data_IF_676556034460
#
_entry.id   IF_676556034460
#
_cell.length_a   1.000
_cell.length_b   1.000
_cell.length_c   1.000
_cell.angle_alpha   90.00
_cell.angle_beta   90.00
_cell.angle_gamma   90.00
#
_symmetry.space_group_name_H-M   'P 1'
#
loop_
_entity.id
_entity.type
_entity.pdbx_description
1 polymer ?
#
# COMPACT_ATOMS: atom_id res chain seq x y z
N UNK A 1 -33.61 28.24 -8.06
CA UNK A 1 -33.26 27.42 -7.44
C UNK A 1 -33.42 26.28 -7.75
N UNK A 2 -31.61 26.14 -8.02
CA UNK A 2 -31.02 24.68 -9.08
C UNK A 2 -31.15 23.47 -8.00
N UNK A 3 -31.77 22.66 -8.39
CA UNK A 3 -31.97 21.02 -8.11
C UNK A 3 -30.90 20.32 -8.53
N UNK A 4 -29.62 20.51 -7.50
CA UNK A 4 -28.51 19.14 -7.59
C UNK A 4 -29.12 17.86 -7.88
N UNK A 5 -29.13 17.62 -9.06
CA UNK A 5 -29.04 15.86 -9.66
C UNK A 5 -27.84 15.80 -9.11
N UNK A 6 -27.84 14.77 -8.03
CA UNK A 6 -26.27 13.77 -7.49
C UNK A 6 -27.23 12.70 -8.81
N UNK A 7 -25.85 12.63 -9.50
CA UNK A 7 -25.99 11.48 -10.20
C UNK A 7 -25.25 10.42 -9.07
N UNK A 8 -25.68 9.23 -9.12
CA UNK A 8 -25.34 7.97 -7.91
C UNK A 8 -24.09 7.52 -9.31
N UNK A 9 -23.04 8.08 -8.80
CA UNK A 9 -21.45 7.54 -9.54
C UNK A 9 -21.41 6.77 -8.84
N UNK A 10 -22.12 5.57 -9.71
CA UNK A 10 -21.82 3.86 -9.10
C UNK A 10 -20.36 3.80 -9.46
N UNK A 11 -18.82 3.27 -9.08
CA UNK A 11 -17.69 2.97 -9.32
C UNK A 11 -17.85 2.16 -10.66
N UNK A 12 -17.08 2.50 -12.00
CA UNK A 12 -17.43 1.31 -12.93
C UNK A 12 -16.61 0.57 -12.65
N UNK A 13 -17.37 -1.04 -13.15
CA UNK A 13 -16.83 -2.42 -12.54
C UNK A 13 -16.76 -3.66 -13.48
N UNK A 14 -15.50 -3.75 -13.80
CA UNK A 14 -15.32 -4.83 -15.00
C UNK A 14 -14.90 -6.53 -14.46
N UNK A 15 -16.69 -7.31 -13.98
CA UNK A 15 -16.86 -8.20 -13.52
C UNK A 15 -16.48 -9.80 -14.44
N UNK A 16 -16.31 -10.41 -13.93
CA UNK A 16 -16.02 -11.98 -14.65
C UNK A 16 -16.06 -13.00 -13.51
N UNK A 17 -16.58 -14.08 -13.95
CA UNK A 17 -17.05 -14.86 -12.66
C UNK A 17 -15.64 -16.42 -13.10
N UNK A 18 -14.74 -16.19 -14.36
CA UNK A 18 -13.92 -17.08 -14.23
C UNK A 18 -12.60 -16.57 -14.73
N UNK A 19 -11.21 -17.20 -14.00
CA UNK A 19 -10.26 -16.80 -14.59
C UNK A 19 -9.97 -16.87 -16.11
N UNK A 20 -10.60 -17.92 -16.93
CA UNK A 20 -10.48 -17.79 -18.16
C UNK A 20 -11.07 -16.36 -18.94
N UNK A 21 -12.02 -15.65 -18.29
CA UNK A 21 -12.79 -14.78 -18.85
C UNK A 21 -12.18 -13.43 -18.43
N UNK A 22 -11.75 -13.82 -16.98
CA UNK A 22 -10.73 -12.46 -16.77
C UNK A 22 -9.77 -12.47 -17.79
N UNK A 23 -8.85 -13.09 -17.87
CA UNK A 23 -7.73 -13.23 -19.13
C UNK A 23 -8.47 -12.31 -20.44
N UNK A 24 -9.19 -12.97 -21.11
CA UNK A 24 -9.74 -12.22 -22.14
C UNK A 24 -10.23 -10.86 -22.24
N UNK A 25 -10.65 -10.56 -20.52
CA UNK A 25 -11.13 -9.19 -20.69
C UNK A 25 -10.28 -8.15 -19.90
N UNK A 26 -8.58 -9.14 -19.96
CA UNK A 26 -7.90 -8.02 -18.78
C UNK A 26 -7.33 -6.57 -19.18
N UNK A 27 -7.66 -6.55 -20.81
CA UNK A 27 -7.78 -4.83 -21.02
C UNK A 27 -8.97 -4.10 -20.35
N UNK A 28 -10.18 -4.61 -20.35
CA UNK A 28 -10.95 -3.99 -20.12
C UNK A 28 -11.02 -3.78 -18.20
N UNK A 29 -10.65 -4.94 -17.41
CA UNK A 29 -10.20 -4.27 -15.99
C UNK A 29 -8.90 -2.99 -15.93
N UNK A 30 -8.21 -2.88 -16.77
CA UNK A 30 -7.07 -2.45 -16.81
C UNK A 30 -7.67 -0.88 -16.92
N UNK A 31 -8.44 -0.77 -17.98
CA UNK A 31 -9.36 0.17 -18.61
C UNK A 31 -10.24 1.10 -17.20
N UNK A 32 -10.48 0.07 -16.93
CA UNK A 32 -12.06 0.36 -16.15
C UNK A 32 -11.26 0.59 -14.61
N UNK A 33 -9.90 0.24 -14.26
CA UNK A 33 -8.97 0.43 -13.03
C UNK A 33 -8.50 1.87 -13.36
N UNK A 34 -8.28 2.00 -14.21
CA UNK A 34 -7.52 3.13 -14.61
C UNK A 34 -8.59 4.67 -14.44
N UNK A 35 -9.60 4.17 -14.85
CA UNK A 35 -10.97 4.97 -14.54
C UNK A 35 -11.55 5.40 -13.50
N UNK A 36 -10.88 4.93 -12.30
CA UNK A 36 -10.94 4.50 -11.06
C UNK A 36 -12.46 3.69 -10.37
N UNK A 37 -12.38 2.78 -11.42
CA UNK A 37 -13.13 1.69 -11.04
C UNK A 37 -12.18 0.54 -10.33
N UNK A 38 -13.02 -0.65 -10.42
CA UNK A 38 -12.75 -2.32 -9.92
C UNK A 38 -12.71 -2.80 -11.22
N UNK A 39 -11.74 -4.15 -11.48
CA UNK A 39 -11.72 -5.03 -11.95
C UNK A 39 -12.26 -6.06 -10.95
N UNK A 40 -13.01 -7.25 -11.20
CA UNK A 40 -13.37 -8.31 -10.14
C UNK A 40 -13.28 -9.69 -11.03
N UNK A 41 -12.54 -10.33 -9.96
CA UNK A 41 -12.32 -11.56 -10.72
C UNK A 41 -13.12 -12.62 -9.75
N UNK A 42 -13.43 -13.65 -10.07
CA UNK A 42 -14.19 -15.09 -8.86
C UNK A 42 -13.31 -15.56 -9.40
N UNK A 43 -12.57 -16.82 -8.45
CA UNK A 43 -12.13 -17.92 -8.23
C UNK A 43 -12.23 -18.79 -6.77
N UNK A 44 -12.70 -19.81 -7.28
CA UNK A 44 -13.14 -21.14 -5.89
C UNK A 44 -13.55 -20.27 -4.73
N UNK A 45 -14.83 -19.62 -5.09
CA UNK A 45 -15.70 -18.82 -4.19
C UNK A 45 -14.58 -17.77 -3.39
N UNK A 46 -13.95 -17.14 -4.10
CA UNK A 46 -13.20 -16.02 -3.56
C UNK A 46 -13.21 -15.06 -4.82
N UNK A 47 -13.52 -13.70 -4.30
CA UNK A 47 -13.68 -12.35 -5.05
C UNK A 47 -12.01 -11.51 -5.25
N UNK A 48 -11.30 -11.33 -5.75
CA UNK A 48 -10.07 -10.68 -5.99
C UNK A 48 -10.41 -9.32 -7.06
N UNK A 49 -9.90 -8.11 -6.86
CA UNK A 49 -10.08 -7.23 -6.98
C UNK A 49 -8.78 -6.27 -7.96
N UNK A 50 -8.87 -5.60 -9.22
CA UNK A 50 -7.62 -5.37 -9.89
C UNK A 50 -8.32 -3.65 -9.76
N UNK A 51 -7.45 -2.89 -9.49
CA UNK A 51 -7.37 -1.53 -8.87
C UNK A 51 -6.24 -1.01 -9.19
N UNK A 52 -6.42 0.60 -9.64
CA UNK A 52 -5.30 1.25 -9.66
C UNK A 52 -4.34 1.56 -8.15
N UNK A 53 -2.96 1.56 -8.81
CA UNK A 53 -2.65 2.26 -6.93
C UNK A 53 -2.47 3.36 -6.38
N UNK A 54 -2.86 4.00 -7.35
CA UNK A 54 -3.35 5.66 -6.81
C UNK A 54 -4.61 5.45 -5.48
N UNK A 55 -5.68 4.54 -6.27
CA UNK A 55 -6.57 3.95 -5.36
C UNK A 55 -6.42 2.99 -3.95
N UNK A 56 -5.56 2.28 -4.00
CA UNK A 56 -5.32 1.21 -3.40
C UNK A 56 -4.43 2.03 -2.08
N UNK A 57 -3.24 2.57 -2.77
CA UNK A 57 -2.15 3.37 -1.58
C UNK A 57 -2.26 3.96 -0.26
N UNK A 58 -3.96 4.64 -0.82
CA UNK A 58 -4.72 5.13 1.08
C UNK A 58 -5.20 4.79 1.54
N UNK A 59 -5.85 3.68 0.94
CA UNK A 59 -6.20 2.40 1.96
C UNK A 59 -5.07 1.22 2.55
N UNK A 60 -4.34 1.24 2.01
CA UNK A 60 -3.34 0.63 3.01
C UNK A 60 -2.48 1.11 3.67
N UNK A 61 -2.21 2.49 3.47
CA UNK A 61 -1.93 3.50 4.59
C UNK A 61 -2.74 3.34 5.67
N UNK A 62 -3.87 3.97 5.44
CA UNK A 62 -5.44 3.54 6.80
C UNK A 62 -5.16 1.74 7.60
N UNK A 63 -4.78 0.96 6.50
CA UNK A 63 -4.71 -0.38 7.22
C UNK A 63 -3.52 -0.94 7.89
N UNK A 64 -2.23 -0.09 7.69
CA UNK A 64 -1.27 -0.27 8.00
C UNK A 64 -1.29 -0.42 9.99
N UNK A 65 -1.40 1.00 9.96
CA UNK A 65 -2.24 1.49 10.93
C UNK A 65 -1.21 1.80 12.28
N UNK A 66 0.67 1.88 11.21
CA UNK A 66 1.35 2.15 12.19
C UNK A 66 1.80 3.81 11.62
N UNK A 67 2.25 4.51 12.70
CA UNK A 67 2.47 5.76 12.47
C UNK A 67 4.30 5.96 12.56
N UNK A 68 4.88 6.35 11.88
CA UNK A 68 6.35 6.46 11.76
C UNK A 68 6.65 7.70 12.81
N UNK A 69 7.35 6.99 14.08
CA UNK A 69 7.94 7.75 15.38
C UNK A 69 9.33 8.35 15.11
N UNK A 70 10.02 9.71 14.94
CA UNK A 70 10.93 9.94 14.13
C UNK A 70 11.80 10.53 16.33
N UNK A 71 12.81 10.33 16.43
CA UNK A 71 13.19 10.29 17.48
C UNK A 71 15.19 11.10 17.46
N UNK A 72 15.47 11.61 18.64
CA UNK A 72 16.64 12.07 18.40
C UNK A 72 17.75 11.52 19.47
N UNK A 73 18.66 11.10 19.10
CA UNK A 73 19.47 10.33 19.98
C UNK A 73 20.58 10.77 19.69
N UNK A 74 22.02 11.21 20.77
CA UNK A 74 23.44 11.40 20.56
C UNK A 74 23.97 12.21 19.39
N UNK A 75 22.92 13.17 19.04
CA UNK A 75 23.35 14.07 17.70
C UNK A 75 22.76 14.09 16.24
N UNK A 76 22.35 12.27 16.00
CA UNK A 76 21.50 12.29 15.09
C UNK A 76 19.88 11.64 15.13
N UNK A 77 19.34 11.72 14.44
CA UNK A 77 17.96 11.12 14.16
C UNK A 77 17.75 9.73 13.92
N UNK A 78 16.81 9.59 14.21
CA UNK A 78 16.23 8.07 14.13
C UNK A 78 15.12 7.67 14.03
N UNK A 79 14.34 6.77 12.99
CA UNK A 79 12.89 7.07 12.95
C UNK A 79 12.49 5.16 13.30
N UNK A 80 11.36 4.98 14.23
CA UNK A 80 10.91 3.73 14.40
C UNK A 80 9.61 3.62 13.94
N UNK A 81 9.09 2.20 13.40
CA UNK A 81 7.72 1.42 13.25
C UNK A 81 7.10 0.72 14.29
N UNK A 82 6.73 2.01 15.60
CA UNK A 82 6.08 1.31 16.46
C UNK A 82 4.88 -0.19 16.52
N UNK A 83 4.77 -1.02 17.07
CA UNK A 83 4.58 -2.12 16.29
C UNK A 83 5.01 -3.12 15.29
N UNK A 84 6.21 -2.81 14.69
CA UNK A 84 6.60 -3.57 13.53
C UNK A 84 8.52 -3.69 13.96
N UNK A 85 9.27 -4.37 13.70
CA UNK A 85 10.56 -5.10 14.05
C UNK A 85 11.58 -3.80 13.35
N UNK A 86 10.92 -2.35 12.97
CA UNK A 86 11.87 -1.67 12.04
C UNK A 86 12.40 -0.52 12.87
N UNK A 87 13.35 -0.38 12.73
CA UNK A 87 14.18 1.15 12.81
C UNK A 87 15.05 1.22 12.16
N UNK A 88 15.64 2.39 12.15
CA UNK A 88 16.69 2.91 11.41
C UNK A 88 16.89 4.52 11.86
N UNK A 89 18.39 4.97 12.19
CA UNK A 89 18.71 5.76 11.94
C UNK A 89 20.23 6.40 11.29
N UNK A 90 20.27 7.92 11.35
CA UNK A 90 21.16 8.54 10.30
C UNK A 90 21.54 9.96 11.09
N UNK A 91 22.20 10.66 10.31
CA UNK A 91 22.85 11.70 10.59
C UNK A 91 21.74 13.13 10.15
N UNK A 92 20.76 12.94 9.42
CA UNK A 92 19.27 13.54 9.57
C UNK A 92 18.38 13.07 9.44
N UNK A 93 17.62 13.12 9.23
CA UNK A 93 15.91 12.15 9.03
C UNK A 93 15.95 11.91 7.65
N UNK A 94 16.21 12.57 6.68
CA UNK A 94 16.06 11.99 5.05
C UNK A 94 17.66 10.43 5.25
N UNK A 95 17.95 10.06 5.94
CA UNK A 95 19.13 9.60 5.90
C UNK A 95 18.49 8.04 6.28
N UNK A 96 17.93 8.63 7.78
CA UNK A 96 17.20 7.72 8.30
C UNK A 96 16.17 7.12 7.91
N UNK A 97 15.50 7.85 7.14
CA UNK A 97 14.59 7.61 6.16
C UNK A 97 14.74 6.56 5.05
N UNK A 98 15.67 6.74 4.25
CA UNK A 98 16.54 6.07 3.43
C UNK A 98 16.78 4.71 3.85
N UNK A 99 17.28 4.67 5.11
CA UNK A 99 18.13 3.46 5.65
C UNK A 99 16.74 2.76 6.21
N UNK A 100 15.70 2.78 6.41
CA UNK A 100 14.77 2.42 6.85
C UNK A 100 13.59 2.03 5.25
N UNK A 101 13.55 2.74 4.32
CA UNK A 101 13.39 2.39 2.84
C UNK A 101 13.63 0.96 2.33
N UNK A 102 15.04 0.87 2.72
CA UNK A 102 16.00 0.08 2.15
C UNK A 102 15.60 -1.53 3.07
N UNK A 103 15.64 -1.47 4.46
CA UNK A 103 15.25 -2.09 4.93
C UNK A 103 13.89 -2.85 4.59
N UNK A 104 12.91 -2.31 5.01
CA UNK A 104 11.49 -2.54 4.40
C UNK A 104 11.48 -3.31 2.96
N UNK A 105 12.21 -2.49 2.25
CA UNK A 105 12.19 -3.23 0.52
C UNK A 105 12.33 -4.58 0.85
N UNK A 106 13.93 -4.70 1.41
CA UNK A 106 14.65 -6.16 1.92
C UNK A 106 13.27 -7.52 2.49
N UNK A 107 12.70 -6.46 3.78
CA UNK A 107 11.84 -7.17 4.33
C UNK A 107 10.72 -7.54 3.28
N UNK A 108 10.29 -7.11 2.30
CA UNK A 108 9.26 -7.39 1.63
C UNK A 108 9.41 -8.46 0.19
N UNK A 109 10.52 -8.28 0.09
CA UNK A 109 11.26 -10.08 -0.77
C UNK A 109 11.16 -10.75 0.21
N UNK A 110 11.80 -10.82 0.87
CA UNK A 110 12.06 -11.92 1.76
C UNK A 110 10.70 -12.37 2.14
N UNK A 111 9.34 -11.58 2.51
CA UNK A 111 8.12 -11.87 2.55
C UNK A 111 7.79 -13.26 2.74
N UNK A 112 7.99 -14.10 1.31
CA UNK A 112 7.54 -15.42 0.41
C UNK A 112 8.23 -15.95 1.80
N UNK A 113 9.06 -16.27 2.62
CA UNK A 113 9.71 -17.12 3.36
C UNK A 113 9.09 -16.52 4.65
N UNK A 114 8.00 -15.54 5.36
CA UNK A 114 7.98 -14.99 6.11
C UNK A 114 6.32 -14.85 6.50
N UNK A 115 5.76 -15.03 5.45
CA UNK A 115 4.65 -14.98 5.54
C UNK A 115 3.72 -15.80 6.69
N UNK A 116 4.14 -16.97 6.62
CA UNK A 116 3.76 -17.99 8.11
C UNK A 116 4.29 -17.88 9.43
N UNK A 117 5.16 -17.36 9.66
CA UNK A 117 6.30 -17.51 10.46
C UNK A 117 4.74 -16.29 11.71
N UNK A 118 4.47 -16.85 12.95
CA UNK A 118 3.72 -15.82 13.75
C UNK A 118 3.46 -14.64 14.32
N UNK A 119 5.29 -14.04 14.12
CA UNK A 119 4.98 -13.07 14.36
C UNK A 119 5.31 -11.57 13.31
N UNK A 120 4.64 -12.51 12.02
CA UNK A 120 5.04 -11.49 10.57
C UNK A 120 3.61 -11.77 10.14
N UNK A 121 3.07 -12.27 10.74
CA UNK A 121 1.51 -12.61 9.80
C UNK A 121 0.69 -10.95 9.79
N UNK A 122 1.13 -10.24 10.43
CA UNK A 122 -0.11 -9.20 11.41
C UNK A 122 0.67 -7.83 10.08
N UNK A 123 1.83 -7.96 9.65
CA UNK A 123 2.97 -7.41 8.86
C UNK A 123 2.58 -7.14 7.12
N UNK A 124 1.31 -7.83 6.75
CA UNK A 124 1.10 -8.06 5.37
C UNK A 124 0.38 -6.45 4.69
N UNK A 125 -0.24 -6.12 5.70
CA UNK A 125 -0.58 -4.62 5.11
C UNK A 125 0.41 -3.71 4.64
N UNK A 126 1.66 -3.79 5.53
CA UNK A 126 2.78 -3.17 5.63
C UNK A 126 3.76 -3.39 4.27
N UNK A 127 3.95 -4.90 3.92
CA UNK A 127 4.69 -5.50 2.34
C UNK A 127 3.39 -4.81 1.45
N UNK A 128 2.32 -5.67 1.22
CA UNK A 128 1.43 -4.86 0.55
C UNK A 128 1.59 -3.24 0.08
N UNK A 129 1.97 -2.33 1.05
CA UNK A 129 2.31 -1.19 1.20
C UNK A 129 3.29 -0.61 0.60
N UNK A 130 4.50 -1.46 1.14
CA UNK A 130 5.67 -1.27 0.36
C UNK A 130 5.75 -1.51 -1.46
N UNK A 131 5.17 -3.01 -1.48
CA UNK A 131 5.36 -3.75 -2.76
C UNK A 131 4.37 -2.23 -3.98
N UNK A 132 3.51 -1.45 -3.40
CA UNK A 132 2.46 -0.73 -4.34
C UNK A 132 3.31 1.00 -4.35
N UNK A 133 3.84 1.15 -2.92
CA UNK A 133 4.89 2.66 -3.17
C UNK A 133 6.20 2.64 -3.88
N UNK A 134 6.07 3.97 -4.47
CA UNK A 134 7.65 4.36 -4.99
C UNK A 134 8.05 4.39 -3.72
N UNK A 135 9.77 4.81 -3.90
CA UNK A 135 10.64 4.94 -2.72
C UNK A 135 10.30 5.93 -2.16
N UNK A 136 9.88 7.44 -3.12
CA UNK A 136 9.77 8.78 -2.64
C UNK A 136 8.51 8.66 -1.88
N UNK A 137 7.37 7.82 -2.30
CA UNK A 137 6.07 7.61 -1.32
C UNK A 137 6.39 7.19 0.13
N UNK A 138 7.64 6.24 -0.18
CA UNK A 138 7.85 5.45 1.22
C UNK A 138 8.43 6.71 2.10
N UNK A 139 9.41 7.27 1.68
CA UNK A 139 10.06 8.62 2.43
C UNK A 139 9.33 9.74 2.90
N UNK A 140 8.05 9.97 1.90
CA UNK A 140 7.49 10.99 2.11
C UNK A 140 6.20 10.71 3.08
N UNK A 141 5.49 9.36 3.57
CA UNK A 141 5.21 8.37 4.35
C UNK A 141 6.20 8.91 5.86
N UNK A 142 7.65 7.97 6.22
CA UNK A 142 8.74 8.32 6.95
C UNK A 142 8.64 9.53 7.67
N UNK A 143 8.70 10.75 6.72
CA UNK A 143 9.27 12.25 7.14
C UNK A 143 7.85 12.36 7.53
N UNK A 144 6.82 12.24 7.36
CA UNK A 144 5.10 12.83 7.69
C UNK A 144 5.08 13.78 6.64
N UNK A 145 5.86 13.97 5.28
CA UNK A 145 5.33 14.79 3.96
C UNK A 145 4.14 14.47 3.61
N UNK A 146 3.75 13.03 3.54
CA UNK A 146 2.20 12.68 2.86
C UNK A 146 1.38 13.10 3.33
N UNK A 147 1.27 14.21 4.57
CA UNK A 147 0.43 14.87 4.86
C UNK A 147 -0.07 16.28 5.13
N UNK A 148 0.27 17.01 3.78
CA UNK A 148 0.45 18.51 4.06
C UNK A 148 -0.54 18.67 2.65
#
# INVERSE_FOLDING_TARGET
MYMLYIEERTMPVAEYDTVTEARKGFKSMLDVAQDGGTGLVHRDGRTFALVSTELLHPALLAAVGVTPEVFFEDGGVGIALPGAPFAAEGENLQEAAADLVEALREYAEDWAGLRNVPNHNRLQHLVALVDVSSDQQLMDWLTGESAA
#
